data_IF_424025321119
#
_entry.id   IF_424025321119
#
_cell.length_a   1.000
_cell.length_b   1.000
_cell.length_c   1.000
_cell.angle_alpha   90.00
_cell.angle_beta   90.00
_cell.angle_gamma   90.00
#
_symmetry.space_group_name_H-M   'P 1'
#
loop_
_entity.id
_entity.type
_entity.pdbx_description
1 polymer ?
#
# COMPACT_ATOMS: atom_id res chain seq x y z
N UNK A 1 -14.18 -12.72 33.46
CA UNK A 1 -12.99 -13.31 33.11
C UNK A 1 -12.35 -12.08 32.25
N UNK A 2 -11.44 -11.12 32.53
CA UNK A 2 -10.96 -10.06 31.35
C UNK A 2 -10.09 -11.74 29.81
N UNK A 3 -10.53 -11.56 29.23
CA UNK A 3 -9.54 -12.61 28.08
C UNK A 3 -8.14 -11.28 28.11
N UNK A 4 -7.36 -12.01 27.78
CA UNK A 4 -5.70 -11.93 27.90
C UNK A 4 -5.63 -11.29 26.63
N UNK A 5 -5.63 -10.41 25.83
CA UNK A 5 -5.14 -9.79 24.56
C UNK A 5 -3.81 -10.66 24.24
N UNK A 6 -3.53 -10.91 22.82
CA UNK A 6 -2.33 -11.97 22.11
C UNK A 6 -1.48 -10.59 22.68
N UNK A 7 -0.39 -11.07 23.34
CA UNK A 7 0.74 -10.66 23.39
C UNK A 7 1.53 -10.64 22.08
N UNK A 8 2.00 -9.62 21.55
CA UNK A 8 2.15 -9.63 20.11
C UNK A 8 4.00 -9.35 19.89
N UNK A 9 4.53 -10.69 19.58
CA UNK A 9 6.08 -10.41 19.38
C UNK A 9 6.28 -10.37 17.99
N UNK A 10 7.05 -9.18 17.86
CA UNK A 10 7.45 -9.40 16.48
C UNK A 10 9.18 -9.94 16.67
N UNK A 11 10.00 -10.45 15.87
CA UNK A 11 10.90 -10.57 15.68
C UNK A 11 12.37 -9.63 15.28
N UNK A 12 13.43 -9.69 16.19
CA UNK A 12 14.48 -9.38 16.43
C UNK A 12 14.42 -8.39 14.83
N UNK A 13 15.19 -6.81 14.89
CA UNK A 13 15.62 -5.85 13.60
C UNK A 13 16.64 -6.60 13.48
N UNK A 14 17.00 -7.37 11.86
CA UNK A 14 18.69 -7.62 11.62
C UNK A 14 19.32 -6.35 10.99
N UNK A 15 20.37 -6.56 11.77
CA UNK A 15 21.44 -5.33 11.31
C UNK A 15 21.53 -5.34 10.23
N UNK A 16 21.37 -4.06 9.56
CA UNK A 16 21.49 -3.82 7.84
C UNK A 16 21.68 -2.15 7.39
N UNK A 17 22.72 -1.97 7.46
CA UNK A 17 22.88 -0.45 6.83
C UNK A 17 22.36 0.86 7.85
N UNK A 18 22.93 2.07 7.93
CA UNK A 18 22.45 3.22 8.47
C UNK A 18 21.44 4.08 8.35
N UNK A 19 20.10 2.77 8.58
CA UNK A 19 19.04 3.54 8.74
C UNK A 19 18.74 3.93 10.18
N UNK A 20 17.79 5.31 10.12
CA UNK A 20 17.51 5.85 11.56
C UNK A 20 16.99 4.63 12.46
N UNK A 21 17.01 4.26 13.48
CA UNK A 21 16.00 3.04 14.29
C UNK A 21 14.39 3.50 14.00
N UNK A 22 13.94 4.95 14.07
CA UNK A 22 12.95 5.48 13.37
C UNK A 22 12.39 4.58 12.10
N UNK A 23 12.98 4.84 10.93
CA UNK A 23 12.84 4.08 10.06
C UNK A 23 12.71 2.63 9.64
N UNK A 24 13.69 2.03 10.55
CA UNK A 24 14.00 0.97 10.74
C UNK A 24 12.74 0.25 11.56
N UNK A 25 12.08 0.58 12.66
CA UNK A 25 10.83 0.48 13.37
C UNK A 25 9.40 0.71 12.07
N UNK A 26 9.02 1.93 11.63
CA UNK A 26 8.04 1.84 10.52
C UNK A 26 7.92 1.27 9.27
N UNK A 27 9.09 0.47 8.66
CA UNK A 27 9.16 -0.09 7.82
C UNK A 27 8.97 -1.69 8.26
N UNK A 28 9.59 -2.02 9.36
CA UNK A 28 9.04 -3.71 10.12
C UNK A 28 7.55 -3.39 10.53
N UNK A 29 6.91 -2.58 11.03
CA UNK A 29 5.20 -2.09 11.63
C UNK A 29 4.67 -2.50 9.99
N UNK A 30 4.98 -1.50 9.32
CA UNK A 30 3.95 -1.89 7.53
C UNK A 30 4.07 -2.71 7.56
N UNK A 31 5.68 -3.80 7.22
CA UNK A 31 5.83 -4.91 6.78
C UNK A 31 4.49 -5.72 7.53
N UNK A 32 4.65 -5.86 8.99
CA UNK A 32 3.65 -6.86 9.77
C UNK A 32 2.25 -6.50 9.50
N UNK A 33 1.74 -5.19 9.74
CA UNK A 33 0.20 -4.89 9.22
C UNK A 33 0.15 -5.30 7.53
N UNK A 34 0.72 -5.09 6.21
CA UNK A 34 0.27 -5.51 5.34
C UNK A 34 0.17 -7.00 5.38
N UNK A 35 1.50 -8.17 5.55
CA UNK A 35 1.42 -9.24 5.63
C UNK A 35 0.36 -9.81 6.63
N UNK A 36 -0.91 -8.86 7.12
CA UNK A 36 -1.31 -9.59 8.48
C UNK A 36 -1.04 -10.53 9.33
N UNK A 37 0.61 -9.89 9.59
CA UNK A 37 1.17 -10.62 11.49
C UNK A 37 0.19 -9.69 12.15
N UNK A 38 0.48 -8.69 11.75
CA UNK A 38 -0.49 -7.54 12.63
C UNK A 38 -1.87 -7.45 12.34
N UNK A 39 -2.88 -8.53 12.72
CA UNK A 39 -4.33 -7.65 11.98
C UNK A 39 -4.88 -6.47 12.30
N UNK A 40 -5.66 -6.00 11.47
CA UNK A 40 -6.70 -5.03 12.10
C UNK A 40 -7.31 -4.91 13.55
N UNK A 41 -7.30 -3.76 14.33
CA UNK A 41 -8.22 -3.77 15.36
C UNK A 41 -6.95 -4.03 16.51
N UNK A 42 -5.66 -4.73 15.85
CA UNK A 42 -4.46 -5.35 16.84
C UNK A 42 -4.25 -3.75 17.49
N UNK A 43 -3.92 -4.00 18.82
CA UNK A 43 -3.43 -2.42 19.80
C UNK A 43 -2.38 -2.71 20.09
N UNK A 44 -1.63 -1.38 19.48
CA UNK A 44 0.03 -1.59 19.14
C UNK A 44 0.43 -0.20 20.71
N UNK A 45 0.89 -1.57 21.64
CA UNK A 45 1.19 -0.73 22.83
C UNK A 45 3.00 -0.56 22.32
N UNK A 46 2.99 1.09 22.64
CA UNK A 46 4.47 1.23 22.47
C UNK A 46 5.43 0.87 23.40
N UNK A 47 5.30 0.46 24.80
CA UNK A 47 6.33 0.14 25.50
C UNK A 47 6.68 -1.44 24.99
N UNK A 48 5.72 -2.40 24.13
CA UNK A 48 5.50 -3.65 23.90
C UNK A 48 6.16 -4.12 22.98
N UNK A 49 6.52 -2.48 21.62
CA UNK A 49 6.79 -2.83 20.74
C UNK A 49 8.04 -2.40 20.75
N UNK A 50 8.35 -1.21 21.51
CA UNK A 50 9.64 -1.00 21.98
C UNK A 50 10.67 -1.93 22.70
N UNK A 51 9.96 -3.15 23.44
CA UNK A 51 10.92 -4.06 24.38
C UNK A 51 11.15 -5.79 23.56
N UNK A 52 10.04 -5.43 22.24
CA UNK A 52 9.73 -6.87 21.15
C UNK A 52 11.23 -6.47 20.03
N UNK A 53 10.91 -4.72 19.96
CA UNK A 53 12.23 -4.91 18.64
C UNK A 53 13.73 -4.45 19.38
N UNK A 54 13.83 -4.07 20.17
CA UNK A 54 14.94 -3.80 21.02
C UNK A 54 15.25 -2.69 20.94
N UNK A 55 14.46 -1.25 20.71
CA UNK A 55 14.72 -0.27 20.92
C UNK A 55 14.16 0.80 21.89
N UNK A 56 14.07 2.21 22.01
CA UNK A 56 13.29 3.05 22.67
C UNK A 56 12.63 3.11 22.66
N UNK A 57 11.06 3.85 23.59
CA UNK A 57 10.30 4.20 23.17
C UNK A 57 9.84 5.23 21.85
N UNK A 58 10.62 6.32 21.80
CA UNK A 58 10.82 7.39 20.81
C UNK A 58 10.46 6.89 19.45
N UNK A 59 11.77 6.10 19.08
CA UNK A 59 11.47 6.05 17.46
C UNK A 59 10.15 5.05 17.36
N UNK A 60 9.52 4.21 18.74
CA UNK A 60 8.12 3.28 17.99
C UNK A 60 7.42 4.71 17.88
N UNK A 61 7.11 5.58 19.05
CA UNK A 61 6.04 6.28 19.06
C UNK A 61 6.31 7.39 17.47
N UNK A 62 7.31 7.90 16.91
CA UNK A 62 7.71 8.50 15.50
C UNK A 62 6.82 7.39 14.37
N UNK A 63 7.47 6.15 14.56
CA UNK A 63 6.76 5.35 13.69
C UNK A 63 4.98 4.97 13.51
N UNK A 64 4.96 4.97 14.76
CA UNK A 64 3.15 5.21 14.80
C UNK A 64 2.62 6.17 14.47
N UNK A 65 3.04 7.14 14.25
CA UNK A 65 2.70 8.83 13.69
C UNK A 65 2.91 8.87 12.37
N UNK A 66 3.93 8.30 12.20
CA UNK A 66 4.17 8.05 10.30
C UNK A 66 2.94 7.15 9.73
N UNK A 67 2.69 5.95 10.10
CA UNK A 67 1.35 4.76 10.36
C UNK A 67 0.13 5.79 10.16
N UNK A 68 0.23 6.56 11.23
CA UNK A 68 -1.20 7.18 11.61
C UNK A 68 -1.31 7.50 9.91
N UNK A 69 -0.57 8.73 9.55
CA UNK A 69 -0.11 9.45 8.22
C UNK A 69 -0.60 8.27 6.99
N UNK A 70 -0.03 7.54 7.22
CA UNK A 70 -0.22 6.49 5.93
C UNK A 70 -1.73 5.67 5.92
N UNK A 71 -2.72 6.04 6.99
CA UNK A 71 -4.23 5.20 7.31
C UNK A 71 -3.90 3.81 7.69
N UNK A 72 -2.80 3.45 7.79
CA UNK A 72 -2.11 1.72 8.26
C UNK A 72 -2.46 1.66 9.96
N UNK A 73 -2.67 2.97 10.82
CA UNK A 73 -3.13 2.86 11.91
C UNK A 73 -3.90 4.18 12.83
N UNK A 74 -4.45 3.84 13.65
CA UNK A 74 -5.29 4.83 14.16
C UNK A 74 -5.07 5.62 15.42
N UNK A 75 -5.34 6.23 15.58
CA UNK A 75 -5.39 6.75 17.31
C UNK A 75 -6.60 7.39 17.51
N UNK A 76 -6.79 6.46 19.23
CA UNK A 76 -7.68 6.73 19.73
C UNK A 76 -7.15 7.33 20.79
N UNK A 77 -8.05 8.46 21.56
CA UNK A 77 -7.78 9.11 22.66
C UNK A 77 -7.79 7.92 24.27
N UNK A 78 -8.22 7.30 24.13
CA UNK A 78 -8.85 5.96 25.02
C UNK A 78 -8.31 4.91 24.66
N UNK A 79 -8.17 4.57 23.63
CA UNK A 79 -7.44 3.07 23.23
C UNK A 79 -5.80 3.22 23.18
N UNK A 80 -5.33 4.23 22.28
CA UNK A 80 -3.97 4.29 22.09
C UNK A 80 -4.07 3.92 20.60
N UNK A 81 -3.14 4.00 20.14
CA UNK A 81 -3.17 3.22 18.64
C UNK A 81 -3.23 1.53 18.47
N UNK A 82 -4.16 1.91 17.56
CA UNK A 82 -4.90 0.70 16.93
C UNK A 82 -3.80 0.29 15.74
N UNK A 83 -4.19 -1.01 14.94
CA UNK A 83 -3.83 -1.06 13.41
C UNK A 83 -5.36 -0.59 12.61
N UNK A 84 -5.15 -0.43 11.90
CA UNK A 84 -6.83 0.23 10.94
C UNK A 84 -7.44 -0.91 10.69
N UNK A 85 -8.89 -1.02 10.73
CA UNK A 85 -9.43 -2.57 10.57
C UNK A 85 -10.42 -2.12 8.69
N UNK A 86 -9.91 -2.28 8.02
CA UNK A 86 -10.23 -2.37 6.66
C UNK A 86 -11.96 -2.31 6.38
N UNK A 87 -12.70 -1.28 5.95
CA UNK A 87 -14.16 -1.48 5.81
C UNK A 87 -14.28 -1.85 4.75
N UNK A 88 -15.56 -2.73 4.31
CA UNK A 88 -16.19 -2.27 2.84
C UNK A 88 -16.03 -0.64 2.06
N UNK A 89 -17.33 -0.04 3.04
CA UNK A 89 -18.04 1.12 3.02
C UNK A 89 -15.75 2.26 2.17
N UNK A 90 -15.41 2.10 3.30
CA UNK A 90 -14.25 2.90 2.88
C UNK A 90 -13.58 2.21 1.78
N UNK A 91 -13.57 0.72 1.62
CA UNK A 91 -12.83 0.22 0.03
C UNK A 91 -13.47 1.42 -0.78
N UNK A 92 -15.24 1.31 -0.98
CA UNK A 92 -15.57 2.11 -1.77
C UNK A 92 -15.32 3.09 -2.03
N UNK A 93 -15.29 4.38 -1.55
CA UNK A 93 -15.37 5.98 -1.26
C UNK A 93 -13.68 5.99 -1.61
N UNK A 94 -12.54 5.61 -0.93
CA UNK A 94 -11.60 5.27 -1.56
C UNK A 94 -11.42 5.11 -3.21
N UNK A 95 -11.67 3.58 -3.48
CA UNK A 95 -11.42 3.64 -5.18
C UNK A 95 -12.13 4.27 -6.03
N UNK A 96 -13.63 4.72 -5.65
CA UNK A 96 -14.29 6.05 -6.36
C UNK A 96 -13.42 7.45 -6.90
N UNK A 97 -12.82 7.92 -5.30
CA UNK A 97 -11.81 9.25 -5.34
C UNK A 97 -10.85 8.62 -6.51
N UNK A 98 -9.93 7.38 -6.27
CA UNK A 98 -9.23 7.01 -7.19
C UNK A 98 -9.50 7.01 -8.56
N UNK A 99 -10.61 6.25 -8.90
CA UNK A 99 -11.02 6.04 -10.74
C UNK A 99 -10.82 7.68 -11.26
N UNK A 100 -11.46 8.38 -10.47
CA UNK A 100 -12.16 9.65 -11.19
C UNK A 100 -10.27 10.86 -11.32
N UNK A 101 -9.56 10.36 -10.29
CA UNK A 101 -8.51 11.30 -10.14
C UNK A 101 -7.45 10.28 -11.38
N UNK A 102 -7.47 9.00 -11.32
CA UNK A 102 -6.82 8.21 -12.21
C UNK A 102 -7.01 8.41 -13.50
N UNK A 103 -7.72 8.33 -13.98
CA UNK A 103 -8.60 8.49 -15.41
C UNK A 103 -8.31 10.00 -16.32
N UNK A 104 -7.90 11.19 -14.89
CA UNK A 104 -7.63 12.70 -15.39
C UNK A 104 -6.29 12.13 -15.47
N UNK A 105 -5.23 11.72 -14.34
CA UNK A 105 -3.92 11.85 -14.18
C UNK A 105 -3.29 10.87 -15.64
N UNK A 106 -4.09 10.09 -16.12
CA UNK A 106 -3.04 8.77 -16.70
C UNK A 106 -3.46 9.71 -18.10
N UNK A 107 -4.57 10.46 -19.00
CA UNK A 107 -4.73 10.57 -20.17
C UNK A 107 -3.99 11.48 -20.15
N UNK A 108 -3.46 12.64 -19.36
CA UNK A 108 -2.60 13.90 -19.18
C UNK A 108 -0.80 12.96 -19.21
N UNK A 109 -1.06 12.30 -18.43
CA UNK A 109 0.70 11.34 -18.84
C UNK A 109 1.06 10.92 -19.71
N UNK A 110 0.18 10.33 -20.44
CA UNK A 110 -0.02 9.46 -21.26
C UNK A 110 0.75 10.58 -22.18
N UNK A 111 0.48 11.31 -22.42
CA UNK A 111 1.20 12.60 -23.68
C UNK A 111 2.43 13.61 -23.07
N UNK A 112 2.48 13.55 -21.90
CA UNK A 112 3.51 14.48 -21.25
C UNK A 112 5.31 13.74 -20.85
N UNK A 113 4.71 12.18 -20.60
CA UNK A 113 5.79 11.29 -19.85
C UNK A 113 6.77 11.19 -20.52
N UNK A 114 7.93 11.23 -20.30
CA UNK A 114 8.80 11.50 -21.52
C UNK A 114 9.71 9.73 -21.32
N UNK A 115 11.03 9.46 -22.37
CA UNK A 115 11.25 7.94 -22.47
C UNK A 115 12.08 7.94 -20.91
N UNK A 116 12.53 8.56 -20.49
CA UNK A 116 13.27 8.06 -19.04
C UNK A 116 11.88 7.77 -17.94
N UNK A 117 11.33 8.76 -17.75
CA UNK A 117 10.25 8.11 -16.91
C UNK A 117 9.41 7.29 -17.16
N UNK A 118 9.30 7.03 -18.12
CA UNK A 118 8.76 5.67 -18.81
C UNK A 118 9.69 4.19 -18.14
N UNK A 119 10.93 4.57 -18.56
CA UNK A 119 12.06 3.37 -18.11
C UNK A 119 12.34 3.09 -17.00
N UNK A 120 12.08 4.47 -16.05
CA UNK A 120 12.16 4.39 -14.42
C UNK A 120 10.88 3.11 -14.39
N UNK A 121 9.36 3.42 -14.56
CA UNK A 121 8.26 2.75 -14.60
C UNK A 121 8.24 0.92 -14.95
N UNK A 122 9.35 1.29 -16.18
CA UNK A 122 9.34 -0.51 -16.41
C UNK A 122 10.27 -0.88 -15.78
N UNK A 123 11.28 -0.60 -14.90
CA UNK A 123 12.58 -1.27 -14.04
C UNK A 123 11.67 -1.12 -13.12
N UNK A 124 11.21 -0.60 -12.20
CA UNK A 124 10.02 -0.61 -10.86
C UNK A 124 9.25 -2.19 -11.31
N UNK A 125 8.50 -1.75 -12.34
CA UNK A 125 7.81 -3.35 -12.66
C UNK A 125 8.54 -4.67 -13.20
N UNK A 126 9.90 -3.99 -13.42
CA UNK A 126 11.10 -5.75 -13.44
C UNK A 126 11.36 -5.97 -12.55
N UNK A 127 11.45 -5.36 -11.33
CA UNK A 127 12.07 -5.71 -10.08
C UNK A 127 10.41 -5.95 -9.04
N UNK A 128 9.52 -5.68 -9.47
CA UNK A 128 8.31 -6.34 -8.87
C UNK A 128 7.84 -7.83 -9.51
N UNK A 129 8.13 -7.90 -10.74
CA UNK A 129 8.02 -9.26 -11.38
C UNK A 129 8.63 -10.22 -10.32
N UNK A 130 9.73 -9.91 -10.45
CA UNK A 130 10.92 -10.83 -9.90
C UNK A 130 10.63 -10.95 -8.02
N UNK A 131 9.73 -10.28 -7.58
CA UNK A 131 9.37 -10.10 -6.24
C UNK A 131 8.63 -11.46 -5.36
N UNK A 132 8.82 -11.76 -4.53
CA UNK A 132 8.31 -13.17 -3.59
C UNK A 132 7.27 -12.48 -2.41
N UNK A 133 8.53 -11.58 -1.83
CA UNK A 133 7.80 -10.97 -0.88
C UNK A 133 6.57 -9.88 -1.01
N UNK A 134 5.49 -10.23 -0.27
CA UNK A 134 4.33 -9.44 -0.24
C UNK A 134 5.00 -7.79 0.08
N UNK A 135 5.37 -7.78 0.97
CA UNK A 135 5.23 -6.44 1.46
C UNK A 135 6.08 -5.19 0.14
N UNK A 136 7.19 -5.94 0.44
CA UNK A 136 8.25 -5.51 -0.87
C UNK A 136 7.41 -5.90 -2.94
N UNK A 137 6.77 -5.91 -2.70
CA UNK A 137 6.15 -5.80 -4.15
C UNK A 137 4.67 -4.69 -3.87
N UNK A 138 4.20 -4.71 -3.06
CA UNK A 138 3.20 -3.52 -2.62
C UNK A 138 4.55 -2.06 -2.61
N UNK A 139 5.61 -2.31 -1.81
CA UNK A 139 5.94 -0.97 -1.73
C UNK A 139 5.99 -0.51 -3.58
N UNK A 140 6.75 -1.52 -4.27
CA UNK A 140 7.28 -1.31 -5.73
C UNK A 140 6.13 -1.20 -6.81
N UNK A 141 4.33 -1.56 -6.09
CA UNK A 141 3.47 -1.53 -6.89
C UNK A 141 3.36 0.01 -6.56
N UNK A 142 3.10 0.57 -5.81
CA UNK A 142 2.92 1.93 -4.89
C UNK A 142 3.97 2.80 -5.78
N UNK A 143 4.96 2.71 -5.83
CA UNK A 143 6.26 3.62 -6.55
C UNK A 143 5.93 3.33 -7.96
N UNK A 144 5.71 2.42 -8.47
CA UNK A 144 4.90 2.11 -9.90
C UNK A 144 4.17 2.91 -10.56
N UNK A 145 2.75 3.09 -9.90
CA UNK A 145 2.08 3.94 -10.37
C UNK A 145 2.27 5.36 -9.83
N UNK A 146 3.35 5.72 -8.80
CA UNK A 146 3.40 6.78 -8.74
C UNK A 146 4.24 7.50 -9.74
N UNK A 147 4.78 6.84 -10.11
CA UNK A 147 6.09 7.18 -11.36
C UNK A 147 5.11 7.67 -12.50
N UNK A 148 4.07 6.68 -12.91
CA UNK A 148 2.93 6.98 -14.04
C UNK A 148 2.32 8.59 -13.81
N UNK A 149 1.63 8.45 -12.38
CA UNK A 149 1.33 9.74 -11.94
C UNK A 149 1.61 10.51 -12.20
N UNK A 150 3.20 10.92 -11.47
CA UNK A 150 3.98 11.92 -11.96
C UNK A 150 3.96 12.78 -13.17
N UNK A 151 3.88 11.54 -14.25
CA UNK A 151 3.93 12.24 -15.35
C UNK A 151 2.48 13.25 -16.04
N UNK A 152 1.83 13.71 -14.82
CA UNK A 152 0.46 14.34 -15.27
C UNK A 152 1.02 15.54 -15.16
N UNK A 153 2.15 15.75 -14.52
CA UNK A 153 2.47 17.24 -14.15
C UNK A 153 1.26 17.73 -12.98
N UNK A 154 0.77 17.49 -12.55
CA UNK A 154 -0.70 17.81 -11.36
C UNK A 154 -0.06 17.62 -10.05
N UNK A 155 0.79 18.34 -9.83
CA UNK A 155 1.13 18.18 -8.21
C UNK A 155 0.05 17.86 -7.15
N UNK A 156 -1.19 18.76 -7.45
CA UNK A 156 -2.04 18.75 -6.40
C UNK A 156 -2.58 17.05 -6.45
N UNK A 157 -2.65 17.18 -7.88
CA UNK A 157 -3.31 15.70 -8.11
C UNK A 157 -2.75 14.49 -7.53
N UNK A 158 -1.74 14.45 -8.11
CA UNK A 158 -0.41 13.43 -7.19
C UNK A 158 -0.41 13.46 -6.08
N UNK A 159 -0.15 14.73 -5.22
CA UNK A 159 -0.41 14.78 -3.84
C UNK A 159 -1.28 13.68 -3.43
N UNK A 160 -3.39 14.10 -3.39
CA UNK A 160 -3.98 13.32 -3.51
C UNK A 160 -4.08 11.93 -3.33
N UNK A 161 -3.92 11.31 -4.91
CA UNK A 161 -3.30 10.28 -5.45
C UNK A 161 -2.68 9.58 -4.47
N UNK A 162 -1.53 10.25 -4.49
CA UNK A 162 -0.37 9.33 -2.71
C UNK A 162 -0.96 8.73 -1.93
N UNK A 163 -1.85 9.82 -1.12
CA UNK A 163 -2.91 9.74 0.01
C UNK A 163 -3.84 8.23 -0.27
N UNK A 164 -4.86 8.82 -1.45
CA UNK A 164 -5.59 7.65 -1.76
C UNK A 164 -4.59 6.27 -1.67
N UNK A 165 -3.34 5.90 -2.43
CA UNK A 165 -2.78 5.14 -2.34
C UNK A 165 -2.34 4.35 -1.40
N UNK A 166 -1.96 4.87 -0.07
CA UNK A 166 -1.23 4.98 0.89
C UNK A 166 -2.68 4.30 1.87
N UNK A 167 -3.56 4.94 1.68
CA UNK A 167 -5.01 4.16 2.86
C UNK A 167 -5.59 3.07 1.89
N UNK A 168 -5.30 2.83 0.52
CA UNK A 168 -5.53 1.79 -0.49
C UNK A 168 -4.69 0.42 -0.14
N UNK A 169 -3.36 1.11 0.25
CA UNK A 169 -2.14 0.13 0.47
C UNK A 169 -2.59 -1.50 1.64
N UNK A 170 -4.06 -1.50 2.18
CA UNK A 170 -4.17 -2.36 2.98
C UNK A 170 -5.03 -3.14 2.15
N UNK A 171 -6.01 -2.54 1.44
CA UNK A 171 -6.84 -3.03 0.76
C UNK A 171 -6.20 -4.34 -0.53
N UNK A 172 -5.20 -3.41 -0.97
CA UNK A 172 -4.77 -4.29 -2.33
C UNK A 172 -3.85 -5.23 -1.36
N UNK A 173 -3.17 -5.20 0.02
CA UNK A 173 -2.92 -6.17 0.44
C UNK A 173 -3.87 -7.65 0.58
N UNK A 174 -4.71 -7.41 1.16
CA UNK A 174 -6.20 -7.95 1.13
C UNK A 174 -6.07 -8.66 0.05
N UNK A 175 -6.60 -8.24 -1.12
CA UNK A 175 -6.45 -8.37 -2.66
C UNK A 175 -5.36 -9.50 -2.97
N UNK A 176 -4.12 -9.61 -2.45
CA UNK A 176 -3.26 -10.51 -2.95
C UNK A 176 -2.95 -11.08 -1.99
N UNK A 177 -3.10 -11.54 -0.99
CA UNK A 177 -2.98 -12.07 -0.09
C UNK A 177 -3.49 -13.45 -0.21
N UNK A 178 -2.00 -14.91 0.25
CA UNK A 178 -2.38 -16.11 -0.31
C UNK A 178 -2.48 -15.96 -1.84
N UNK A 179 -2.53 -15.06 -2.48
CA UNK A 179 -2.89 -15.36 -3.90
C UNK A 179 -1.78 -15.26 -4.97
N UNK A 180 -1.14 -16.10 -5.59
CA UNK A 180 0.01 -15.76 -6.64
C UNK A 180 -0.37 -15.37 -7.81
N UNK A 181 -1.90 -15.64 -8.10
CA UNK A 181 -2.43 -15.82 -9.58
C UNK A 181 -2.58 -14.28 -9.36
N UNK A 182 -3.45 -13.70 -8.38
CA UNK A 182 -3.93 -12.24 -8.70
C UNK A 182 -2.08 -11.35 -9.08
N UNK A 183 -1.29 -11.50 -8.05
CA UNK A 183 -0.23 -10.96 -8.58
C UNK A 183 0.19 -11.11 -10.02
N UNK A 184 0.04 -11.85 -9.82
CA UNK A 184 0.92 -12.40 -11.81
C UNK A 184 -0.78 -11.58 -12.61
N UNK A 185 -1.18 -11.77 -12.63
CA UNK A 185 -2.43 -11.10 -13.08
C UNK A 185 -2.08 -9.00 -13.14
N UNK A 186 -1.97 -8.62 -11.79
CA UNK A 186 -1.77 -7.63 -11.53
C UNK A 186 -0.43 -6.74 -12.35
N UNK A 187 0.82 -7.79 -12.20
CA UNK A 187 1.62 -7.89 -13.12
C UNK A 187 1.70 -8.09 -14.59
N UNK A 188 0.63 -8.61 -15.35
CA UNK A 188 0.17 -8.81 -16.31
C UNK A 188 -0.79 -7.22 -17.08
N UNK A 189 -1.36 -6.93 -16.19
CA UNK A 189 -1.86 -5.18 -16.07
C UNK A 189 -0.97 -4.29 -16.44
N UNK A 190 -0.14 -4.29 -15.42
CA UNK A 190 1.28 -3.04 -15.34
C UNK A 190 1.86 -3.34 -16.73
N UNK A 191 2.06 -4.50 -17.57
CA UNK A 191 2.86 -4.51 -18.30
C UNK A 191 1.87 -4.05 -19.86
N UNK A 192 0.75 -4.84 -20.19
CA UNK A 192 -0.51 -3.59 -20.49
C UNK A 192 -0.14 -2.05 -20.67
N UNK A 193 -0.48 -1.80 -19.79
CA UNK A 193 -0.31 0.01 -19.12
C UNK A 193 0.53 0.65 -19.60
N UNK A 194 1.89 0.26 -19.61
CA UNK A 194 3.26 0.48 -19.78
C UNK A 194 3.21 0.49 -21.39
N UNK A 195 2.60 -0.73 -22.13
CA UNK A 195 2.72 -0.73 -23.73
C UNK A 195 1.83 0.52 -24.11
N UNK A 196 0.61 0.73 -23.49
CA UNK A 196 -0.17 1.82 -24.02
C UNK A 196 0.41 2.99 -23.48
N UNK A 197 1.35 3.76 -22.61
CA UNK A 197 2.00 4.30 -22.04
C UNK A 197 3.35 5.14 -23.59
N UNK A 198 4.10 3.61 -23.90
CA UNK A 198 4.88 3.56 -24.90
C UNK A 198 4.18 4.32 -26.56
N UNK A 199 3.10 3.20 -26.74
CA UNK A 199 2.37 3.87 -27.92
C UNK A 199 1.12 5.29 -27.74
N UNK A 200 1.61 5.62 -26.26
CA UNK A 200 1.05 7.56 -26.78
C UNK A 200 -0.68 6.97 -26.74
N UNK A 201 -1.17 6.09 -26.89
CA UNK A 201 -2.39 5.47 -26.52
C UNK A 201 -3.72 5.88 -25.14
N UNK A 202 -3.71 7.46 -24.92
CA UNK A 202 -4.40 7.41 -23.52
C UNK A 202 -6.14 7.49 -23.63
N UNK A 203 -6.54 6.67 -24.16
CA UNK A 203 -7.98 6.02 -24.35
C UNK A 203 -7.55 4.73 -23.42
N UNK A 204 -6.94 3.91 -24.49
CA UNK A 204 -6.20 2.41 -24.09
C UNK A 204 -5.43 2.52 -22.45
N UNK A 205 -4.99 3.75 -22.18
CA UNK A 205 -4.05 3.63 -21.21
C UNK A 205 -5.25 4.32 -20.09
N UNK A 206 -6.10 5.04 -19.98
CA UNK A 206 -7.37 5.21 -18.87
C UNK A 206 -8.30 3.66 -18.76
N UNK A 207 -8.40 3.33 -19.97
CA UNK A 207 -9.70 2.24 -19.87
C UNK A 207 -8.75 0.52 -19.06
N UNK A 208 -7.46 0.36 -19.42
CA UNK A 208 -6.54 -0.54 -18.38
C UNK A 208 -6.49 -0.41 -17.18
N UNK A 209 -5.78 1.22 -16.80
CA UNK A 209 -5.76 1.81 -15.19
C UNK A 209 -7.31 1.66 -14.48
N UNK A 210 -8.50 1.79 -14.81
CA UNK A 210 -9.76 1.89 -14.27
C UNK A 210 -10.34 0.46 -14.34
N UNK A 211 -9.72 -0.85 -15.49
CA UNK A 211 -9.87 -2.03 -14.97
C UNK A 211 -9.18 -2.08 -14.23
N UNK A 212 -8.12 -2.40 -13.61
CA UNK A 212 -6.89 -2.68 -12.67
C UNK A 212 -7.56 -2.22 -11.19
N UNK A 213 -7.88 -1.23 -11.34
CA UNK A 213 -8.51 -0.53 -10.27
C UNK A 213 -9.70 -1.49 -10.06
N UNK A 214 -10.71 -1.50 -10.90
CA UNK A 214 -11.78 -2.34 -10.32
C UNK A 214 -11.20 -4.15 -9.82
N UNK A 215 -10.41 -4.45 -10.66
CA UNK A 215 -10.30 -6.14 -10.33
C UNK A 215 -9.52 -5.89 -8.86
N UNK A 216 -8.89 -4.97 -8.05
CA UNK A 216 -8.65 -4.65 -7.39
C UNK A 216 -9.75 -5.23 -6.29
N UNK A 217 -10.74 -3.65 -6.60
CA UNK A 217 -11.98 -3.59 -5.73
C UNK A 217 -12.37 -5.08 -5.44
N UNK A 218 -13.35 -5.79 -6.27
CA UNK A 218 -13.63 -6.86 -6.44
C UNK A 218 -13.27 -8.12 -5.60
N UNK A 219 -11.81 -8.00 -5.90
CA UNK A 219 -11.24 -9.29 -4.73
C UNK A 219 -10.99 -8.62 -3.53
N UNK A 220 -10.86 -7.47 -3.01
CA UNK A 220 -10.96 -7.13 -1.28
C UNK A 220 -12.39 -6.98 -1.50
N UNK A 221 -13.07 -6.52 -1.79
CA UNK A 221 -14.66 -7.07 -1.57
C UNK A 221 -14.81 -8.43 -1.32
N UNK A 222 -14.73 -9.17 -2.10
CA UNK A 222 -15.26 -10.75 -1.69
C UNK A 222 -13.99 -11.31 -0.96
N UNK A 223 -13.36 -11.05 -0.30
CA UNK A 223 -12.17 -11.44 0.91
C UNK A 223 -12.80 -10.70 2.48
N UNK A 224 -13.40 -9.27 2.14
CA UNK A 224 -13.78 -8.71 3.50
C UNK A 224 -15.07 -9.45 3.73
N UNK A 225 -16.30 -9.55 2.61
CA UNK A 225 -17.15 -10.15 2.93
C UNK A 225 -16.89 -11.99 3.37
N UNK A 226 -16.06 -12.35 2.66
CA UNK A 226 -15.78 -13.76 3.29
C UNK A 226 -14.87 -14.22 4.47
N UNK A 227 -14.42 -12.84 5.13
CA UNK A 227 -14.15 -13.00 6.65
C UNK A 227 -15.20 -12.81 7.76
N UNK A 228 -15.50 -13.69 8.50
CA UNK A 228 -16.53 -13.79 9.11
C UNK A 228 -16.18 -13.13 10.26
N UNK A 229 -17.20 -11.93 10.80
CA UNK A 229 -16.76 -11.15 11.69
C UNK A 229 -16.22 -11.51 13.23
N UNK A 230 -15.44 -11.44 13.47
CA UNK A 230 -14.31 -12.26 14.96
C UNK A 230 -14.90 -11.92 16.18
#
# INVERSE_FOLDING_TARGET
MAATAPTTRLPLLGHGGVRTAHRTVTDRLREAILSGELPGGTRLVQSELATSLAVSVTPVREALRDLVGEGLVEFDPYRGATVHEPTLEELEEIYELRSLLTARTVAEGVQQITDDELDVAESLHREMKSQHDPATWLDLNRQFHHALDAASRRPLYQEILGRLADLSALYVGVSISGSKSRRKQANSDHAELIAAYRDRDADRAVELALRHLGDTVEVARARLLSTPDA
#
